data_IF_124473428436
#
_entry.id   IF_124473428436
#
_cell.length_a   1.000
_cell.length_b   1.000
_cell.length_c   1.000
_cell.angle_alpha   90.00
_cell.angle_beta   90.00
_cell.angle_gamma   90.00
#
_symmetry.space_group_name_H-M   'P 1'
#
loop_
_entity.id
_entity.type
_entity.pdbx_description
1 polymer ?
#
# COMPACT_ATOMS: atom_id res chain seq x y z
N UNK A 1 35.91 22.49 -20.04
CA UNK A 1 35.45 21.69 -21.29
C UNK A 1 35.02 20.08 -20.41
N UNK A 2 34.16 19.92 -20.58
CA UNK A 2 33.58 18.54 -20.10
C UNK A 2 33.85 17.75 -20.95
N UNK A 3 34.41 16.53 -20.98
CA UNK A 3 34.87 15.78 -21.84
C UNK A 3 33.79 14.72 -22.49
N UNK A 4 33.11 14.77 -23.60
CA UNK A 4 32.37 14.35 -24.58
C UNK A 4 32.15 12.62 -24.02
N UNK A 5 33.39 11.97 -23.87
CA UNK A 5 33.14 10.72 -23.40
C UNK A 5 32.37 10.71 -21.46
N UNK A 6 32.35 11.42 -21.28
CA UNK A 6 32.06 11.05 -19.45
C UNK A 6 29.99 11.27 -19.98
N UNK A 7 29.72 12.04 -21.01
CA UNK A 7 28.41 12.31 -21.61
C UNK A 7 27.40 11.06 -22.04
N UNK A 8 28.54 10.07 -22.67
CA UNK A 8 28.11 9.21 -23.35
C UNK A 8 28.41 7.77 -22.28
N UNK A 9 29.03 7.88 -20.88
CA UNK A 9 28.92 6.87 -19.87
C UNK A 9 27.39 7.29 -18.93
N UNK A 10 27.36 8.34 -19.08
CA UNK A 10 25.89 8.50 -18.15
C UNK A 10 24.23 8.59 -19.19
N UNK A 11 24.46 9.11 -20.54
CA UNK A 11 23.38 8.32 -21.55
C UNK A 11 23.48 6.51 -21.17
N UNK A 12 24.58 5.36 -21.01
CA UNK A 12 24.45 4.64 -21.16
C UNK A 12 24.23 3.79 -19.61
N UNK A 13 24.09 4.97 -18.53
CA UNK A 13 23.83 4.51 -17.28
C UNK A 13 22.44 5.07 -17.49
N UNK A 14 21.96 5.88 -18.07
CA UNK A 14 20.08 5.87 -18.01
C UNK A 14 20.10 5.28 -18.91
N UNK A 15 19.95 4.45 -19.90
CA UNK A 15 19.77 3.02 -20.89
C UNK A 15 19.55 2.15 -20.44
N UNK A 16 20.51 1.80 -19.05
CA UNK A 16 20.72 0.98 -18.41
C UNK A 16 19.36 1.01 -17.07
N UNK A 17 18.72 2.19 -17.17
CA UNK A 17 17.21 2.09 -16.21
C UNK A 17 17.70 2.19 -15.10
N UNK A 18 19.08 2.99 -14.05
CA UNK A 18 19.21 2.14 -13.04
C UNK A 18 18.95 3.64 -12.30
N UNK A 19 18.44 4.68 -12.54
CA UNK A 19 18.01 5.80 -12.17
C UNK A 19 16.47 6.26 -12.53
N UNK A 20 15.43 5.01 -13.10
CA UNK A 20 14.25 5.26 -13.65
C UNK A 20 13.46 5.04 -12.32
N UNK A 21 12.65 5.77 -12.20
CA UNK A 21 11.64 5.77 -11.03
C UNK A 21 10.04 5.09 -11.60
N UNK A 22 10.07 4.40 -11.20
CA UNK A 22 8.18 4.14 -11.32
C UNK A 22 7.04 4.24 -11.04
N UNK A 23 5.95 4.35 -11.34
CA UNK A 23 4.46 4.34 -10.49
C UNK A 23 4.25 3.67 -11.08
N UNK A 24 3.27 2.60 -10.04
CA UNK A 24 2.55 1.62 -10.28
C UNK A 24 0.56 1.94 -11.01
N UNK A 25 0.48 1.29 -11.44
CA UNK A 25 -0.50 2.20 -12.27
C UNK A 25 -1.84 2.10 -10.80
N UNK A 26 -2.05 3.09 -11.07
CA UNK A 26 -3.42 3.51 -10.10
C UNK A 26 -4.39 3.09 -10.75
N UNK A 27 -5.48 2.15 -9.27
CA UNK A 27 -6.89 1.37 -9.98
C UNK A 27 -8.02 2.37 -10.39
N UNK A 28 -8.21 2.37 -11.29
CA UNK A 28 -9.26 3.46 -12.02
C UNK A 28 -10.49 3.46 -11.23
N UNK A 29 -10.31 4.60 -10.11
CA UNK A 29 -11.72 4.62 -9.03
C UNK A 29 -11.03 4.48 -7.80
N UNK A 30 -10.00 4.61 -6.72
CA UNK A 30 -9.86 4.37 -6.01
C UNK A 30 -9.26 5.32 -5.34
N UNK A 31 -9.57 5.83 -4.45
CA UNK A 31 -8.64 7.00 -3.67
C UNK A 31 -7.06 6.62 -3.28
N UNK A 32 -6.41 7.16 -3.57
CA UNK A 32 -5.10 6.41 -3.81
C UNK A 32 -4.10 6.95 -1.85
N UNK A 33 -5.44 8.00 -1.21
CA UNK A 33 -4.86 8.33 0.19
C UNK A 33 -4.93 7.22 1.31
N UNK A 34 -3.59 7.26 1.84
CA UNK A 34 -3.59 5.97 2.74
C UNK A 34 -5.08 6.76 3.68
N UNK A 35 -5.85 5.39 4.22
CA UNK A 35 -6.94 5.18 5.37
C UNK A 35 -6.42 6.08 6.59
N UNK A 36 -6.55 7.21 7.04
CA UNK A 36 -6.21 7.57 8.05
C UNK A 36 -7.00 6.47 9.72
N UNK A 37 -5.79 6.61 10.14
CA UNK A 37 -6.69 6.06 11.77
C UNK A 37 -6.61 7.08 12.72
N UNK A 38 -7.78 7.35 12.84
CA UNK A 38 -7.97 8.62 14.19
C UNK A 38 -7.48 7.94 15.84
N UNK A 39 -6.44 8.55 16.18
CA UNK A 39 -5.88 8.21 17.37
C UNK A 39 -5.93 9.33 18.21
N UNK A 40 -6.15 9.66 19.58
CA UNK A 40 -6.19 10.84 20.42
C UNK A 40 -5.08 11.48 19.99
N UNK A 41 -3.75 10.45 20.31
CA UNK A 41 -2.23 11.56 20.03
C UNK A 41 -2.41 11.87 18.67
N UNK A 42 -3.15 11.71 17.89
CA UNK A 42 -2.92 12.21 16.50
C UNK A 42 -3.17 13.42 16.67
N UNK A 43 -1.63 14.09 15.55
CA UNK A 43 -1.82 15.62 14.88
C UNK A 43 -2.15 15.00 13.24
N UNK A 44 -2.70 15.97 13.06
CA UNK A 44 -3.08 16.47 11.65
C UNK A 44 -2.29 17.67 10.67
N UNK A 45 -2.20 18.36 11.50
CA UNK A 45 -1.62 19.47 11.10
C UNK A 45 0.07 19.36 10.31
N UNK A 46 0.23 18.96 9.12
CA UNK A 46 1.56 18.73 8.72
C UNK A 46 2.49 19.77 8.86
N UNK A 47 2.31 21.04 9.27
CA UNK A 47 3.48 22.38 9.70
C UNK A 47 4.16 21.96 10.93
N UNK A 48 3.68 21.07 11.70
CA UNK A 48 3.70 20.83 13.34
C UNK A 48 4.98 19.89 12.73
N UNK A 49 4.71 18.52 12.23
CA UNK A 49 5.13 17.63 12.25
C UNK A 49 6.87 18.22 12.03
N UNK A 50 7.98 17.07 12.84
CA UNK A 50 9.06 17.10 12.29
C UNK A 50 9.58 17.39 11.42
N UNK A 51 10.79 17.97 11.08
CA UNK A 51 11.08 17.65 9.74
C UNK A 51 12.07 16.67 9.94
N UNK A 52 11.85 15.82 9.09
CA UNK A 52 12.86 14.29 8.51
C UNK A 52 14.04 14.46 8.64
N UNK A 53 14.93 13.43 9.13
CA UNK A 53 16.14 13.35 9.05
C UNK A 53 16.81 12.81 8.39
N UNK A 54 15.88 12.17 7.22
CA UNK A 54 16.63 11.10 6.39
C UNK A 54 16.69 11.57 5.54
N UNK A 55 17.90 10.91 4.74
CA UNK A 55 18.58 11.80 4.11
C UNK A 55 17.59 11.50 2.20
N UNK A 56 17.83 12.22 1.21
CA UNK A 56 17.14 12.59 0.15
C UNK A 56 17.33 10.87 -0.84
N UNK A 57 18.17 10.89 -0.93
CA UNK A 57 18.95 9.47 -1.65
C UNK A 57 18.51 7.79 -1.16
N UNK A 58 18.01 8.07 0.31
CA UNK A 58 18.00 7.07 1.23
C UNK A 58 16.82 6.45 0.74
N UNK A 59 16.71 4.87 0.23
CA UNK A 59 16.06 4.09 -0.15
C UNK A 59 15.31 2.88 0.54
N UNK A 60 14.35 2.63 0.40
CA UNK A 60 14.03 1.27 1.14
C UNK A 60 13.59 -0.19 0.86
N UNK A 61 13.40 -1.30 0.99
CA UNK A 61 12.40 -2.26 0.29
C UNK A 61 11.28 -2.21 0.73
N UNK A 62 10.06 -2.67 -0.25
CA UNK A 62 8.90 -2.44 0.22
C UNK A 62 8.17 -3.51 1.40
N UNK A 63 9.06 -4.53 1.77
CA UNK A 63 9.10 -5.84 3.40
C UNK A 63 9.24 -5.02 4.10
N UNK A 64 10.34 -3.62 4.78
CA UNK A 64 10.61 -2.66 5.59
C UNK A 64 9.51 -2.42 5.88
N UNK A 65 9.62 -1.19 5.03
CA UNK A 65 8.79 0.06 4.53
C UNK A 65 7.30 -0.59 5.72
N UNK A 66 6.49 -1.65 4.87
CA UNK A 66 5.77 -1.82 5.75
C UNK A 66 5.17 -2.25 7.13
N UNK A 67 6.82 -2.96 7.49
CA UNK A 67 6.63 -3.71 8.99
C UNK A 67 7.29 -2.39 9.83
N UNK A 68 8.15 -1.32 9.79
CA UNK A 68 8.58 0.00 9.78
C UNK A 68 7.53 0.90 9.95
N UNK A 69 6.77 1.04 9.43
CA UNK A 69 6.16 2.25 9.17
C UNK A 69 4.19 1.76 8.83
N UNK A 70 4.20 0.57 9.57
CA UNK A 70 2.58 -0.18 9.48
C UNK A 70 1.73 0.45 7.89
N UNK A 71 2.50 0.66 7.39
CA UNK A 71 1.66 0.98 5.66
C UNK A 71 1.39 -0.94 5.06
N UNK A 72 0.54 -0.67 4.77
CA UNK A 72 -0.55 -1.52 3.60
C UNK A 72 0.34 -1.58 2.20
N UNK A 73 -0.25 -2.28 1.20
CA UNK A 73 0.86 -2.71 -0.04
C UNK A 73 -0.04 -1.36 -0.73
N UNK A 74 -1.52 -1.33 -0.26
CA UNK A 74 -2.40 -0.01 -1.10
C UNK A 74 -1.92 1.38 -0.49
N UNK A 75 -1.64 1.58 0.85
CA UNK A 75 -0.84 2.90 0.92
C UNK A 75 0.27 3.19 0.43
N UNK A 76 1.10 2.23 -0.35
CA UNK A 76 2.56 2.49 -0.97
C UNK A 76 2.41 2.62 -2.64
N UNK A 77 1.15 2.31 -3.22
CA UNK A 77 0.47 2.81 -4.39
C UNK A 77 1.17 3.83 -4.85
N UNK A 78 1.05 5.41 -4.10
CA UNK A 78 0.82 6.39 -4.68
C UNK A 78 2.62 6.76 -5.06
N UNK A 79 3.50 6.02 -4.40
CA UNK A 79 4.81 6.04 -4.04
C UNK A 79 5.56 5.91 -5.32
N UNK A 80 6.35 6.50 -5.68
CA UNK A 80 7.65 6.05 -6.68
C UNK A 80 8.51 4.99 -6.13
N UNK A 81 8.91 4.16 -6.89
CA UNK A 81 9.60 3.34 -6.92
C UNK A 81 10.73 2.94 -7.79
N UNK A 82 11.82 2.64 -7.27
CA UNK A 82 12.88 1.64 -8.16
C UNK A 82 12.86 0.50 -8.20
N UNK A 83 13.02 -0.30 -9.46
CA UNK A 83 13.19 -1.32 -9.31
C UNK A 83 14.89 -2.06 -9.09
N UNK A 84 15.13 -3.04 -8.03
CA UNK A 84 16.35 -3.48 -7.88
C UNK A 84 17.00 -5.06 -8.20
N UNK A 85 17.55 -5.52 -8.56
CA UNK A 85 17.89 -6.93 -8.88
C UNK A 85 18.20 -7.50 -7.45
N UNK A 86 17.76 -8.49 -7.20
CA UNK A 86 17.98 -9.40 -5.86
C UNK A 86 19.19 -10.37 -5.88
N UNK A 87 20.07 -10.27 -4.61
CA UNK A 87 20.77 -11.30 -4.86
C UNK A 87 21.02 -12.85 -5.59
N UNK A 88 19.78 -12.86 -6.15
CA UNK A 88 19.10 -13.91 -6.85
C UNK A 88 19.24 -13.92 -8.00
N UNK A 89 19.28 -12.62 -8.75
CA UNK A 89 19.30 -11.99 -10.41
C UNK A 89 17.82 -11.76 -10.77
N UNK A 90 16.88 -11.62 -9.59
CA UNK A 90 15.80 -10.75 -10.15
C UNK A 90 15.52 -9.61 -9.69
N UNK A 91 14.79 -9.08 -10.90
CA UNK A 91 14.18 -8.27 -10.75
C UNK A 91 12.85 -7.26 -10.22
N UNK A 92 12.68 -7.97 -8.89
CA UNK A 92 11.64 -8.14 -9.00
C UNK A 92 11.59 -7.07 -7.24
N UNK A 93 12.53 -6.55 -6.57
CA UNK A 93 12.98 -5.89 -5.66
C UNK A 93 12.56 -4.47 -5.60
N UNK A 94 10.96 -4.16 -5.35
CA UNK A 94 11.04 -2.39 -5.26
C UNK A 94 11.92 -1.85 -3.86
N UNK A 95 12.07 -0.51 -4.26
CA UNK A 95 12.64 0.13 -3.76
C UNK A 95 12.05 1.71 -3.64
N UNK A 96 11.76 2.22 -2.50
CA UNK A 96 11.03 3.81 -2.12
C UNK A 96 11.90 4.40 -1.41
N UNK A 97 11.27 5.82 -1.80
CA UNK A 97 12.08 6.75 -0.65
C UNK A 97 12.39 6.67 0.96
N UNK A 98 12.60 6.30 1.45
CA UNK A 98 12.42 6.49 2.58
C UNK A 98 11.36 7.54 3.32
N UNK A 99 11.86 8.95 2.93
CA UNK A 99 11.22 9.65 3.18
C UNK A 99 10.17 9.88 2.82
N UNK A 100 9.91 10.21 1.26
CA UNK A 100 8.25 9.88 1.17
C UNK A 100 7.76 8.24 2.09
N UNK A 101 7.67 7.58 2.08
CA UNK A 101 7.33 6.51 2.66
C UNK A 101 7.12 6.75 4.92
N UNK A 102 7.94 7.84 4.94
CA UNK A 102 7.54 8.10 6.36
C UNK A 102 6.79 9.22 6.40
N UNK A 103 6.49 10.26 4.93
CA UNK A 103 5.72 11.25 5.01
C UNK A 103 4.26 10.55 5.04
N UNK A 104 4.19 9.09 4.24
CA UNK A 104 2.71 8.49 4.00
C UNK A 104 2.62 8.25 5.51
N UNK A 105 3.26 7.74 5.94
CA UNK A 105 3.25 7.22 7.49
C UNK A 105 2.56 7.96 8.55
N UNK A 106 3.25 9.22 8.37
CA UNK A 106 2.55 10.35 9.21
C UNK A 106 1.43 11.42 8.73
N UNK A 107 1.06 10.66 7.16
CA UNK A 107 -0.04 11.30 6.97
C UNK A 107 -1.33 9.73 7.47
N UNK A 108 -0.92 8.91 7.56
CA UNK A 108 -1.87 7.58 7.67
C UNK A 108 -2.30 7.48 9.38
N UNK A 109 -1.50 7.77 10.17
CA UNK A 109 -1.20 8.30 11.84
C UNK A 109 -1.52 9.23 12.50
N UNK A 110 -1.43 10.15 11.81
CA UNK A 110 -1.52 11.78 12.30
C UNK A 110 -0.43 12.42 13.06
N UNK A 111 0.80 12.20 12.00
CA UNK A 111 2.02 12.42 12.83
C UNK A 111 3.24 11.47 13.32
N UNK A 112 4.19 11.93 13.49
CA UNK A 112 5.22 10.83 14.43
C UNK A 112 4.67 10.58 15.57
N UNK A 113 3.81 11.12 16.25
CA UNK A 113 3.23 10.50 17.91
C UNK A 113 2.44 9.85 17.53
N UNK A 114 1.59 9.77 16.78
CA UNK A 114 0.42 8.63 16.27
C UNK A 114 1.02 7.34 15.48
N UNK A 115 2.18 7.46 15.00
CA UNK A 115 2.46 6.47 14.59
C UNK A 115 3.19 5.72 15.42
N UNK A 116 4.52 6.30 16.44
CA UNK A 116 4.79 5.63 17.94
C UNK A 116 3.81 4.68 18.24
N UNK A 117 2.77 5.40 18.80
CA UNK A 117 1.58 5.07 19.14
C UNK A 117 0.77 3.56 19.00
N UNK A 118 1.04 3.63 17.42
CA UNK A 118 0.67 2.51 17.12
C UNK A 118 1.63 1.41 16.79
N UNK A 119 2.81 1.91 16.65
CA UNK A 119 3.90 0.88 17.06
C UNK A 119 4.11 -0.07 18.41
N UNK A 120 3.78 1.17 19.59
CA UNK A 120 3.58 0.44 20.39
C UNK A 120 2.37 -0.55 20.59
N UNK A 121 1.44 -0.21 20.06
CA UNK A 121 -0.01 -0.96 20.24
C UNK A 121 0.51 -2.37 19.64
N UNK A 122 1.39 -2.86 18.26
CA UNK A 122 1.10 -3.45 17.64
C UNK A 122 2.58 -4.78 18.49
N UNK A 123 3.22 -3.70 19.01
CA UNK A 123 4.57 -4.92 20.12
C UNK A 123 3.69 -5.30 21.39
N UNK A 124 2.80 -4.57 22.05
CA UNK A 124 2.02 -5.06 23.18
C UNK A 124 0.77 -6.20 22.55
N UNK A 125 0.97 -6.46 21.37
CA UNK A 125 0.15 -7.65 20.36
C UNK A 125 -1.77 -6.84 20.61
N UNK A 126 -1.80 -5.87 20.82
CA UNK A 126 -3.18 -5.05 20.61
C UNK A 126 -3.76 -4.74 18.97
N UNK A 127 -4.66 -5.62 18.84
CA UNK A 127 -5.20 -5.63 17.81
C UNK A 127 -5.78 -4.24 17.21
N UNK A 128 -4.95 -3.70 16.41
CA UNK A 128 -5.77 -2.07 15.70
C UNK A 128 -7.19 -2.68 16.15
N UNK A 129 -7.82 -1.52 17.25
CA UNK A 129 -9.49 -1.30 17.03
C UNK A 129 -9.89 -1.02 15.36
N UNK A 130 -10.33 -1.83 14.98
CA UNK A 130 -10.63 -1.64 13.30
C UNK A 130 -11.32 -0.34 13.65
N UNK A 131 -11.30 0.93 12.69
CA UNK A 131 -12.18 2.14 13.01
C UNK A 131 -13.83 1.38 12.22
N UNK A 132 -14.37 1.37 14.03
CA UNK A 132 -15.50 1.03 13.88
C UNK A 132 -16.46 1.69 12.72
N UNK A 133 -16.71 1.08 11.71
CA UNK A 133 -17.01 1.32 10.57
C UNK A 133 -18.98 1.89 11.20
N UNK A 134 -18.80 3.20 10.88
CA UNK A 134 -19.88 3.66 11.38
C UNK A 134 -20.96 3.19 10.42
N UNK A 135 -21.41 2.32 11.09
CA UNK A 135 -22.75 1.27 10.67
C UNK A 135 -24.13 2.58 10.63
N UNK A 136 -24.17 3.47 9.96
CA UNK A 136 -25.35 4.71 9.74
C UNK A 136 -26.46 3.35 9.01
N UNK A 137 -27.54 3.09 10.52
CA UNK A 137 -28.63 2.53 10.23
C UNK A 137 -29.60 3.84 10.50
N UNK A 138 -29.21 4.34 9.45
CA UNK A 138 -30.42 5.29 9.06
C UNK A 138 -31.60 4.81 8.26
N UNK A 139 -32.46 3.95 9.05
CA UNK A 139 -33.44 3.57 8.46
C UNK A 139 -34.30 4.61 8.14
N UNK A 140 -34.42 5.17 7.02
CA UNK A 140 -35.15 5.86 6.25
C UNK A 140 -36.28 5.32 5.45
N UNK A 141 -37.53 5.10 6.28
CA UNK A 141 -38.41 4.69 5.48
C UNK A 141 -39.04 5.33 4.79
N UNK A 142 -38.83 5.65 3.88
CA UNK A 142 -40.36 5.94 2.28
C UNK A 142 -41.00 4.58 2.00
N UNK A 143 -42.05 4.57 2.19
CA UNK A 143 -43.52 4.25 1.60
C UNK A 143 -43.40 4.42 0.44
N UNK A 144 -43.75 3.57 -0.87
CA UNK A 144 -44.70 3.52 -1.84
C UNK A 144 -44.61 2.61 -2.59
N UNK A 145 -45.73 2.07 -2.37
CA UNK A 145 -46.46 1.42 -3.68
C UNK A 145 -46.38 0.10 -4.21
N UNK A 146 -46.67 -1.21 -4.18
CA UNK A 146 -47.17 -2.31 -5.35
C UNK A 146 -46.83 -1.97 -6.76
N UNK A 147 -46.37 -2.87 -7.42
CA UNK A 147 -47.01 -3.41 -8.25
C UNK A 147 -46.28 -4.91 -8.93
N UNK A 148 -46.79 -6.19 -8.71
CA UNK A 148 -47.41 -6.99 -9.76
C UNK A 148 -46.09 -7.51 -10.69
N UNK A 149 -45.65 -8.92 -10.30
CA UNK A 149 -45.57 -9.91 -11.07
C UNK A 149 -44.35 -10.17 -11.93
N UNK A 150 -43.67 -11.02 -12.14
CA UNK A 150 -43.33 -12.10 -13.01
C UNK A 150 -42.02 -13.15 -12.54
N UNK A 151 -42.42 -14.20 -12.38
CA UNK A 151 -42.07 -15.58 -12.88
C UNK A 151 -40.86 -15.89 -12.75
N UNK A 152 -39.84 -16.70 -11.71
CA UNK A 152 -39.28 -18.18 -12.35
C UNK A 152 -38.24 -18.56 -13.54
N UNK A 153 -37.10 -18.85 -12.23
CA UNK A 153 -35.89 -19.45 -13.47
C UNK A 153 -34.84 -19.91 -12.40
N UNK A 154 -34.89 -21.36 -11.92
CA UNK A 154 -33.60 -22.17 -13.15
C UNK A 154 -32.52 -22.21 -11.84
N UNK A 155 -32.02 -22.76 -11.42
CA UNK A 155 -31.37 -24.44 -11.15
C UNK A 155 -30.14 -24.22 -11.72
N UNK A 156 -29.21 -24.10 -10.53
CA UNK A 156 -27.58 -24.25 -11.21
C UNK A 156 -26.39 -24.80 -9.92
N UNK A 157 -26.94 -25.95 -9.35
CA UNK A 157 -25.93 -26.84 -8.58
C UNK A 157 -24.74 -27.15 -9.14
N UNK A 158 -23.75 -26.69 -9.10
CA UNK A 158 -22.38 -27.38 -9.99
C UNK A 158 -22.00 -27.99 -8.93
N UNK A 159 -21.81 -28.87 -8.52
CA UNK A 159 -21.10 -29.97 -8.01
C UNK A 159 -19.77 -30.52 -9.06
N UNK A 160 -18.22 -30.06 -8.80
CA UNK A 160 -17.48 -30.38 -9.72
C UNK A 160 -16.68 -31.31 -8.42
N UNK A 161 -16.47 -32.79 -8.24
CA UNK A 161 -15.56 -33.56 -9.61
C UNK A 161 -14.42 -33.39 -8.90
N UNK A 162 -14.05 -34.83 -8.44
CA UNK A 162 -12.80 -35.28 -7.61
C UNK A 162 -11.51 -35.10 -8.37
N UNK A 163 -10.51 -35.17 -7.65
CA UNK A 163 -9.19 -35.52 -8.32
C UNK A 163 -8.45 -36.87 -7.03
N UNK A 164 -8.35 -37.35 -7.57
CA UNK A 164 -7.13 -38.32 -7.12
C UNK A 164 -6.42 -38.53 -7.44
N UNK A 165 -4.98 -38.33 -7.07
CA UNK A 165 -3.66 -38.81 -7.86
C UNK A 165 -3.17 -40.00 -7.00
N UNK A 166 -3.04 -40.92 -7.92
CA UNK A 166 -1.89 -42.06 -6.61
C UNK A 166 -0.81 -41.63 -6.47
N UNK A 167 -0.71 -42.56 -5.81
CA UNK A 167 0.96 -43.11 -4.90
C UNK A 167 1.17 -44.01 -6.42
N UNK A 168 2.63 -43.64 -6.24
CA UNK A 168 3.88 -45.00 -7.14
C UNK A 168 4.62 -44.97 -6.36
N UNK A 169 5.01 -46.19 -5.86
CA UNK A 169 6.20 -46.67 -5.00
C UNK A 169 7.45 -46.87 -5.67
N UNK A 170 8.86 -46.92 -5.20
CA UNK A 170 9.80 -47.52 -5.65
C UNK A 170 10.82 -45.83 -5.93
#
# INVERSE_FOLDING_TARGET
>A
MGSRAEEEMEDAMESMGWNKWYKDPQPTGGSSEPARVERPESEWDETKWRKTNLREGDTMAKGKAKTMYLLTDKDLLPLQYQKQTNSRGFDNMKMYRKREVERLSWKKYGGPNGLKAAKEDKKNGVKPVSPKKASGSGKAKSTTSAATGAKIGVLGKGKGKAGSGPAEDE
#
